data_IF_782348130041
#
_entry.id   IF_782348130041
#
_cell.length_a   1.000
_cell.length_b   1.000
_cell.length_c   1.000
_cell.angle_alpha   90.00
_cell.angle_beta   90.00
_cell.angle_gamma   90.00
#
_symmetry.space_group_name_H-M   'P 1'
#
loop_
_entity.id
_entity.type
_entity.pdbx_description
1 polymer ?
#
# COMPACT_ATOMS: atom_id res chain seq x y z
N UNK A 1 -70.70 2.50 16.47
CA UNK A 1 -69.69 1.34 17.98
C UNK A 1 -68.74 0.37 16.63
N UNK A 2 -67.86 0.40 16.85
CA UNK A 2 -67.04 -0.20 16.78
C UNK A 2 -66.78 -1.57 15.58
N UNK A 3 -65.79 -1.50 14.92
CA UNK A 3 -65.82 -2.61 14.05
C UNK A 3 -64.29 -3.40 14.08
N UNK A 4 -63.98 -4.12 13.00
CA UNK A 4 -63.16 -5.34 13.30
C UNK A 4 -62.97 -6.49 14.13
N UNK A 5 -63.04 -7.52 13.45
CA UNK A 5 -62.58 -8.51 13.23
C UNK A 5 -61.56 -9.44 14.57
N UNK A 6 -62.25 -10.45 15.13
CA UNK A 6 -62.17 -11.46 15.81
C UNK A 6 -61.01 -12.51 15.47
N UNK A 7 -60.01 -12.09 16.05
CA UNK A 7 -58.86 -13.15 15.52
C UNK A 7 -59.48 -14.35 16.16
N UNK A 8 -59.37 -15.91 15.03
CA UNK A 8 -58.86 -17.05 15.84
C UNK A 8 -58.04 -17.20 16.51
N UNK A 9 -57.62 -17.44 17.69
CA UNK A 9 -55.71 -17.84 17.93
C UNK A 9 -56.10 -19.53 17.93
N UNK A 10 -55.02 -20.33 17.85
CA UNK A 10 -54.49 -21.53 18.21
C UNK A 10 -55.88 -22.19 18.87
N UNK A 11 -55.94 -23.09 17.53
CA UNK A 11 -56.72 -24.71 18.24
C UNK A 11 -56.56 -25.73 17.15
N UNK A 12 -54.89 -25.70 16.48
CA UNK A 12 -54.79 -26.80 16.25
C UNK A 12 -53.88 -28.06 16.34
N UNK A 13 -54.15 -28.50 17.79
CA UNK A 13 -53.33 -29.85 18.00
C UNK A 13 -53.67 -30.84 17.27
N UNK A 14 -53.03 -31.47 16.77
CA UNK A 14 -52.46 -32.69 15.53
C UNK A 14 -52.97 -32.56 15.02
N UNK A 15 -52.57 -32.39 13.50
CA UNK A 15 -52.99 -33.85 12.14
C UNK A 15 -51.72 -33.66 11.53
N UNK A 16 -50.59 -34.07 11.85
CA UNK A 16 -49.24 -34.23 10.45
C UNK A 16 -50.09 -35.46 9.80
N UNK A 17 -50.59 -34.72 8.71
CA UNK A 17 -50.74 -35.55 7.51
C UNK A 17 -50.38 -34.81 6.02
N UNK A 18 -49.61 -35.48 5.59
CA UNK A 18 -48.82 -35.30 3.82
C UNK A 18 -48.84 -34.00 3.43
N UNK A 19 -49.23 -33.36 3.72
CA UNK A 19 -49.66 -31.66 3.31
C UNK A 19 -48.92 -30.90 4.31
N UNK A 20 -48.38 -30.96 5.16
CA UNK A 20 -46.99 -29.76 5.57
C UNK A 20 -46.38 -29.74 4.52
N UNK A 21 -46.77 -28.60 3.96
CA UNK A 21 -45.33 -28.03 2.95
C UNK A 21 -44.45 -27.82 4.25
N UNK A 22 -43.08 -28.41 3.82
CA UNK A 22 -41.73 -27.78 4.66
C UNK A 22 -42.13 -26.53 4.47
N UNK A 23 -41.87 -25.53 5.19
CA UNK A 23 -41.74 -24.05 5.10
C UNK A 23 -40.02 -24.01 5.40
N UNK A 24 -39.32 -24.42 4.61
CA UNK A 24 -38.35 -23.84 4.28
C UNK A 24 -37.77 -21.99 4.85
N UNK A 25 -37.34 -22.76 5.47
CA UNK A 25 -36.97 -21.35 6.71
C UNK A 25 -35.91 -20.15 5.70
N UNK A 26 -36.73 -19.37 6.60
CA UNK A 26 -36.09 -17.86 5.38
C UNK A 26 -34.89 -17.73 5.26
N UNK A 27 -34.30 -17.44 3.88
CA UNK A 27 -32.74 -17.58 3.84
C UNK A 27 -32.24 -16.30 5.08
N UNK A 28 -30.82 -16.78 5.07
CA UNK A 28 -30.22 -15.99 5.61
C UNK A 28 -29.70 -15.09 5.10
N UNK A 29 -29.97 -13.20 5.17
CA UNK A 29 -29.45 -12.27 4.77
C UNK A 29 -28.12 -12.09 4.78
N UNK A 30 -27.39 -12.39 4.37
CA UNK A 30 -25.68 -12.24 4.54
C UNK A 30 -25.46 -10.95 3.79
N UNK A 31 -26.36 -10.07 3.01
CA UNK A 31 -26.03 -8.88 2.35
C UNK A 31 -26.80 -7.43 3.41
N UNK A 32 -27.34 -7.97 4.48
CA UNK A 32 -27.92 -7.02 5.04
C UNK A 32 -27.23 -5.84 5.91
N UNK A 33 -26.39 -6.91 6.64
CA UNK A 33 -25.01 -6.26 7.56
C UNK A 33 -24.09 -6.40 7.10
N UNK A 34 -23.25 -6.35 6.28
CA UNK A 34 -22.22 -6.34 5.63
C UNK A 34 -21.22 -5.05 6.36
N UNK A 35 -21.71 -4.36 6.67
CA UNK A 35 -21.06 -2.49 7.17
C UNK A 35 -21.49 -2.54 9.15
N UNK A 36 -20.41 -2.32 9.92
CA UNK A 36 -20.48 -1.91 10.63
C UNK A 36 -21.96 -0.68 10.64
N UNK A 37 -22.94 -0.90 11.98
CA UNK A 37 -24.11 -0.14 12.47
C UNK A 37 -23.70 0.26 13.72
N UNK A 38 -24.33 1.41 13.97
CA UNK A 38 -24.20 2.01 15.25
C UNK A 38 -25.39 1.55 16.27
N UNK A 39 -25.53 1.78 17.29
CA UNK A 39 -26.62 0.90 18.33
C UNK A 39 -28.03 1.63 17.40
N UNK A 40 -28.13 2.91 17.06
CA UNK A 40 -29.49 3.00 15.86
C UNK A 40 -29.19 2.52 14.54
N UNK A 41 -28.69 1.59 14.41
CA UNK A 41 -29.56 0.96 12.76
C UNK A 41 -28.47 1.72 11.91
N UNK A 42 -27.40 2.72 12.30
CA UNK A 42 -26.73 3.91 11.43
C UNK A 42 -25.91 3.23 10.83
N UNK A 43 -25.49 3.10 9.42
CA UNK A 43 -24.27 2.47 8.77
C UNK A 43 -22.88 3.38 9.62
N UNK A 44 -22.09 2.72 9.98
CA UNK A 44 -20.66 3.83 10.61
C UNK A 44 -19.36 3.80 9.63
N UNK A 45 -18.70 4.38 8.73
CA UNK A 45 -17.71 4.28 8.50
C UNK A 45 -16.81 3.50 9.21
N UNK A 46 -16.33 2.11 9.10
CA UNK A 46 -14.85 1.62 9.30
C UNK A 46 -13.85 2.58 9.99
N UNK A 47 -13.45 3.94 9.18
CA UNK A 47 -12.56 4.58 9.40
C UNK A 47 -12.87 6.10 10.16
N UNK A 48 -14.07 6.03 10.51
CA UNK A 48 -15.14 6.88 11.63
C UNK A 48 -14.17 7.28 12.79
N UNK A 49 -14.24 8.60 13.75
CA UNK A 49 -13.92 8.30 14.80
C UNK A 49 -14.81 7.21 15.96
N UNK A 50 -16.64 7.27 15.36
CA UNK A 50 -16.68 6.44 16.62
C UNK A 50 -16.85 5.11 16.57
N UNK A 51 -16.47 4.33 15.18
CA UNK A 51 -15.70 3.14 15.25
C UNK A 51 -14.56 2.63 16.11
N UNK A 52 -13.56 3.80 15.97
CA UNK A 52 -12.45 3.84 17.06
C UNK A 52 -12.91 3.93 18.57
N UNK A 53 -13.46 4.39 18.51
CA UNK A 53 -13.75 5.27 20.21
C UNK A 53 -14.25 4.02 21.32
N UNK A 54 -15.40 2.53 20.29
CA UNK A 54 -16.03 1.81 21.15
C UNK A 54 -14.95 0.45 21.63
N UNK A 55 -13.66 0.36 21.02
CA UNK A 55 -13.08 -0.44 21.15
C UNK A 55 -11.73 0.22 22.37
N UNK A 56 -11.77 1.09 23.32
CA UNK A 56 -10.83 1.75 23.95
C UNK A 56 -11.27 2.07 25.40
N UNK A 57 -12.29 1.24 25.63
CA UNK A 57 -12.98 1.41 27.54
C UNK A 57 -12.49 0.03 28.19
N UNK A 58 -11.44 -0.96 27.49
CA UNK A 58 -10.74 -1.97 28.40
C UNK A 58 -9.12 -2.24 28.00
N UNK A 59 -8.35 -1.82 29.51
CA UNK A 59 -6.84 -2.24 29.29
C UNK A 59 -6.09 -1.54 29.01
N UNK A 60 -5.41 -1.08 30.25
CA UNK A 60 -3.97 -0.34 29.96
C UNK A 60 -2.69 -1.58 29.98
N UNK A 61 -1.84 -0.88 28.98
CA UNK A 61 -0.32 -1.00 29.24
C UNK A 61 -0.08 -1.90 28.05
N UNK A 62 0.43 -1.46 27.03
CA UNK A 62 1.90 -1.69 26.16
C UNK A 62 2.27 -1.14 24.75
N UNK A 63 3.25 -0.91 24.87
CA UNK A 63 3.94 -0.41 23.39
C UNK A 63 3.68 -1.61 22.86
N UNK A 64 3.27 -2.21 21.44
CA UNK A 64 3.57 -2.98 20.49
C UNK A 64 3.61 -2.33 19.18
N UNK A 65 4.26 -2.14 18.22
CA UNK A 65 4.25 -2.09 16.89
C UNK A 65 3.33 -3.12 16.07
N UNK A 66 2.37 -2.70 15.86
CA UNK A 66 1.72 -3.66 14.93
C UNK A 66 2.28 -3.66 13.54
N UNK A 67 3.11 -4.50 13.10
CA UNK A 67 3.60 -4.40 11.65
C UNK A 67 2.58 -5.43 11.27
N UNK A 68 1.64 -4.76 9.87
CA UNK A 68 0.58 -5.83 9.46
C UNK A 68 0.59 -6.48 8.08
N UNK A 69 1.48 -7.39 8.74
CA UNK A 69 1.88 -8.71 7.71
C UNK A 69 0.52 -9.34 7.42
N UNK A 70 0.65 -8.95 6.01
CA UNK A 70 -0.79 -9.62 4.95
C UNK A 70 0.20 -11.10 4.35
N UNK A 71 -0.67 -11.95 5.33
CA UNK A 71 -0.74 -13.00 4.72
C UNK A 71 -0.93 -13.07 3.88
N UNK A 72 -1.22 -13.07 2.52
CA UNK A 72 -2.26 -13.91 1.62
C UNK A 72 -2.10 -15.11 1.21
N UNK A 73 -2.95 -16.02 2.23
CA UNK A 73 -2.49 -17.66 2.12
C UNK A 73 -2.71 -17.93 0.48
N UNK A 74 -1.91 -18.19 -0.13
CA UNK A 74 -1.68 -18.93 -1.48
C UNK A 74 -2.31 -20.15 -1.45
N UNK A 75 -3.32 -20.66 -1.24
CA UNK A 75 -3.03 -22.47 -1.40
C UNK A 75 -2.55 -22.88 -2.30
N UNK A 76 -1.28 -23.49 -2.67
CA UNK A 76 -1.13 -24.52 -3.32
C UNK A 76 -0.76 -25.56 -2.51
N UNK A 77 -1.35 -26.61 -3.46
CA UNK A 77 -1.55 -28.06 -2.77
C UNK A 77 -0.65 -29.00 -2.64
N UNK A 78 -0.42 -29.55 -1.22
CA UNK A 78 0.55 -30.96 -0.95
C UNK A 78 1.39 -31.58 -1.73
N UNK A 79 2.75 -31.02 -0.93
CA UNK A 79 4.10 -32.27 -1.11
C UNK A 79 4.72 -31.64 0.07
N UNK A 80 5.74 -33.48 0.72
CA UNK A 80 5.65 -33.03 2.43
C UNK A 80 6.85 -32.46 2.72
N UNK A 81 6.89 -31.79 4.12
CA UNK A 81 7.72 -31.58 4.85
C UNK A 81 9.01 -32.07 5.24
N UNK A 82 10.29 -31.85 4.46
CA UNK A 82 11.09 -31.29 4.84
C UNK A 82 11.84 -30.46 5.00
N UNK A 83 12.46 -28.91 6.08
CA UNK A 83 12.67 -28.52 6.19
C UNK A 83 13.11 -28.22 7.64
N UNK A 84 13.74 -27.92 8.68
CA UNK A 84 14.34 -27.22 9.72
C UNK A 84 13.40 -26.32 10.94
N UNK A 85 13.44 -26.75 11.77
CA UNK A 85 13.13 -25.42 12.92
C UNK A 85 13.81 -24.82 13.15
N UNK A 86 14.23 -23.85 12.21
CA UNK A 86 14.74 -22.43 12.01
C UNK A 86 14.17 -21.55 12.58
N UNK A 87 14.35 -21.16 13.48
CA UNK A 87 14.01 -19.83 14.46
C UNK A 87 12.73 -18.86 14.26
N UNK A 88 12.24 -18.43 14.21
CA UNK A 88 11.17 -17.81 13.84
C UNK A 88 11.77 -15.99 13.25
N UNK A 89 13.00 -16.11 13.86
CA UNK A 89 13.75 -15.03 13.43
C UNK A 89 14.70 -15.19 12.64
N UNK A 90 15.37 -16.56 12.47
CA UNK A 90 16.62 -16.63 10.60
C UNK A 90 14.86 -16.86 9.74
N UNK A 91 13.72 -17.47 10.00
CA UNK A 91 12.92 -17.53 9.10
C UNK A 91 12.24 -16.08 8.23
N UNK A 92 12.88 -15.05 9.16
CA UNK A 92 12.31 -13.35 8.74
C UNK A 92 13.19 -12.85 7.90
N UNK A 93 14.49 -13.31 9.06
CA UNK A 93 15.62 -12.82 8.03
C UNK A 93 15.91 -13.47 6.79
N UNK A 94 15.43 -14.65 6.53
CA UNK A 94 15.66 -15.16 5.16
C UNK A 94 14.70 -14.87 4.14
N UNK A 95 13.27 -14.81 4.87
CA UNK A 95 12.69 -13.78 3.66
C UNK A 95 12.66 -12.33 3.59
N UNK A 96 13.73 -11.52 4.58
CA UNK A 96 13.84 -10.44 3.91
C UNK A 96 14.60 -10.47 2.82
N UNK A 97 15.83 -10.98 2.85
CA UNK A 97 17.01 -11.71 2.37
C UNK A 97 16.41 -11.93 1.01
N UNK A 98 15.52 -12.79 0.80
CA UNK A 98 14.86 -13.27 -0.51
C UNK A 98 14.02 -11.94 -0.72
N UNK A 99 12.86 -10.92 -0.44
CA UNK A 99 12.42 -10.10 -0.94
C UNK A 99 13.19 -8.88 -1.20
N UNK A 100 14.70 -8.55 -0.80
CA UNK A 100 16.19 -7.71 -0.85
C UNK A 100 16.58 -8.25 -2.49
N UNK A 101 16.80 -9.19 -2.24
CA UNK A 101 16.96 -9.83 -3.55
C UNK A 101 16.29 -10.00 -4.64
N UNK A 102 15.22 -10.29 -4.56
CA UNK A 102 14.26 -9.81 -5.67
C UNK A 102 13.72 -8.37 -5.85
N UNK A 103 13.96 -7.26 -5.22
CA UNK A 103 14.11 -5.98 -5.33
C UNK A 103 15.12 -5.28 -5.96
N UNK A 104 16.38 -5.68 -5.50
CA UNK A 104 17.79 -5.94 -6.17
C UNK A 104 17.85 -6.76 -7.94
N UNK A 105 17.27 -7.65 -8.03
CA UNK A 105 16.65 -8.27 -9.17
C UNK A 105 16.03 -7.55 -9.81
N UNK A 106 14.94 -6.57 -9.35
CA UNK A 106 13.78 -5.78 -10.03
C UNK A 106 14.57 -4.24 -10.49
N UNK A 107 15.28 -3.95 -9.60
CA UNK A 107 16.17 -2.56 -10.10
C UNK A 107 17.45 -2.71 -10.65
N UNK A 108 18.15 -4.32 -11.11
CA UNK A 108 19.26 -4.35 -11.79
C UNK A 108 18.47 -4.58 -13.23
N UNK A 109 17.24 -4.64 -13.48
CA UNK A 109 16.39 -5.32 -14.33
C UNK A 109 15.06 -3.95 -14.73
N UNK A 110 15.51 -2.89 -13.93
CA UNK A 110 14.93 -1.46 -14.43
C UNK A 110 15.22 -1.42 -16.62
N UNK A 111 14.47 -2.15 -16.81
CA UNK A 111 14.37 -1.85 -18.37
C UNK A 111 14.04 -0.78 -18.62
N UNK A 112 14.81 0.34 -19.24
CA UNK A 112 14.92 2.04 -19.86
C UNK A 112 13.98 1.01 -21.23
N UNK A 113 12.54 2.21 -21.21
CA UNK A 113 11.69 1.57 -22.55
C UNK A 113 12.35 1.40 -23.82
N UNK A 114 13.03 0.54 -24.48
CA UNK A 114 13.35 -0.14 -25.24
C UNK A 114 14.22 -1.13 -25.63
N UNK A 115 14.77 -2.04 -23.95
CA UNK A 115 15.51 -2.77 -24.04
C UNK A 115 14.61 -3.99 -23.54
N UNK A 116 13.96 -4.56 -24.52
CA UNK A 116 13.48 -5.70 -24.29
C UNK A 116 14.32 -7.29 -24.32
N UNK A 117 13.71 -7.72 -23.85
CA UNK A 117 14.99 -8.94 -23.68
C UNK A 117 14.39 -9.78 -24.88
N UNK A 118 15.12 -9.88 -25.74
CA UNK A 118 14.77 -10.55 -27.43
C UNK A 118 16.07 -11.89 -27.27
N UNK A 119 16.62 -11.90 -26.07
CA UNK A 119 17.28 -13.34 -26.46
C UNK A 119 17.12 -13.71 -24.95
N UNK A 120 16.37 -14.87 -24.38
CA UNK A 120 16.65 -15.78 -23.65
C UNK A 120 16.43 -17.02 -23.65
N UNK A 121 17.01 -17.95 -24.79
CA UNK A 121 17.06 -19.05 -25.10
C UNK A 121 16.69 -20.15 -24.13
N UNK A 122 15.98 -20.26 -23.01
CA UNK A 122 15.46 -21.22 -21.88
C UNK A 122 15.10 -22.14 -22.36
N UNK A 123 14.84 -23.03 -23.15
CA UNK A 123 14.21 -24.54 -23.79
C UNK A 123 14.11 -25.38 -22.41
N UNK A 124 13.03 -25.17 -21.68
CA UNK A 124 13.16 -26.50 -20.83
C UNK A 124 11.33 -26.45 -20.37
N UNK A 125 10.43 -27.58 -20.48
CA UNK A 125 9.55 -27.95 -20.13
C UNK A 125 8.28 -26.96 -19.63
N UNK A 126 7.56 -26.46 -21.40
CA UNK A 126 6.56 -26.37 -21.72
C UNK A 126 6.02 -26.83 -22.93
N UNK A 127 6.46 -28.25 -23.14
CA UNK A 127 6.24 -29.07 -24.57
C UNK A 127 4.73 -29.56 -24.40
N UNK A 128 4.36 -30.01 -23.40
CA UNK A 128 3.25 -30.44 -23.16
C UNK A 128 1.83 -30.19 -22.96
N UNK A 129 1.72 -28.51 -23.20
CA UNK A 129 0.61 -27.96 -23.13
C UNK A 129 0.24 -27.35 -24.70
N UNK A 130 -0.93 -27.76 -25.46
CA UNK A 130 -1.60 -27.51 -26.82
C UNK A 130 -1.01 -26.10 -27.45
N UNK A 131 -0.23 -25.51 -28.00
CA UNK A 131 0.25 -24.37 -28.65
C UNK A 131 -1.40 -23.74 -28.52
N UNK A 132 -1.55 -22.49 -27.73
CA UNK A 132 -2.52 -21.57 -28.39
C UNK A 132 -2.42 -21.07 -29.50
N UNK A 133 -3.30 -21.59 -30.60
CA UNK A 133 -3.59 -21.00 -32.36
C UNK A 133 -3.28 -19.81 -32.42
N UNK A 134 -3.48 -18.70 -31.42
CA UNK A 134 -3.00 -17.21 -31.58
C UNK A 134 -2.25 -16.84 -30.43
N UNK A 135 -1.12 -17.47 -30.64
CA UNK A 135 0.19 -17.40 -30.66
C UNK A 135 1.26 -17.91 -31.24
N UNK A 136 0.91 -18.62 -31.91
CA UNK A 136 1.88 -19.41 -32.94
C UNK A 136 2.93 -18.52 -33.76
N UNK A 137 3.88 -19.05 -34.19
CA UNK A 137 4.93 -18.84 -35.29
C UNK A 137 4.11 -17.77 -36.12
N UNK A 138 3.07 -18.44 -36.59
CA UNK A 138 2.58 -18.10 -38.14
C UNK A 138 1.31 -17.00 -37.85
N UNK A 139 0.89 -16.47 -36.82
CA UNK A 139 0.30 -15.52 -36.72
C UNK A 139 1.26 -14.05 -36.19
N UNK A 140 2.20 -14.54 -36.03
CA UNK A 140 3.15 -13.42 -35.81
C UNK A 140 3.46 -13.22 -37.27
N UNK A 141 3.64 -13.84 -38.19
CA UNK A 141 4.08 -13.73 -40.07
C UNK A 141 3.20 -13.03 -40.25
N UNK A 142 1.82 -12.77 -40.14
CA UNK A 142 0.69 -12.16 -40.90
C UNK A 142 0.66 -10.75 -40.20
N UNK A 143 1.02 -10.21 -39.16
CA UNK A 143 1.41 -8.93 -38.67
C UNK A 143 2.48 -8.41 -39.27
N UNK A 144 3.00 -8.85 -39.59
CA UNK A 144 4.80 -8.74 -40.37
C UNK A 144 4.69 -8.21 -41.37
N UNK A 145 3.76 -7.65 -42.34
CA UNK A 145 3.79 -7.37 -43.51
C UNK A 145 4.23 -5.61 -43.99
N UNK A 146 4.83 -5.44 -44.69
CA UNK A 146 5.95 -4.49 -44.98
C UNK A 146 5.26 -2.92 -44.09
N UNK A 147 6.20 -2.17 -43.60
CA UNK A 147 5.52 -0.70 -43.62
C UNK A 147 5.75 -0.22 -44.48
N UNK A 148 6.28 -0.26 -45.59
CA UNK A 148 6.64 0.84 -46.85
C UNK A 148 5.19 1.15 -47.13
N UNK A 149 4.30 0.30 -47.70
CA UNK A 149 2.89 0.45 -47.99
C UNK A 149 2.32 1.14 -47.25
N UNK A 150 1.97 1.30 -46.04
CA UNK A 150 1.08 2.20 -45.06
C UNK A 150 1.72 3.33 -45.04
N UNK A 151 2.88 3.90 -45.15
CA UNK A 151 3.80 5.17 -45.18
C UNK A 151 3.11 5.98 -46.21
N UNK A 152 3.47 5.52 -47.64
CA UNK A 152 3.10 5.66 -48.75
C UNK A 152 1.03 6.09 -49.08
N UNK A 153 0.84 5.47 -48.32
CA UNK A 153 -1.00 5.53 -48.60
C UNK A 153 -1.61 6.66 -47.83
N UNK A 154 -0.46 6.96 -46.40
CA UNK A 154 -0.61 7.71 -45.28
C UNK A 154 -0.23 9.76 -45.81
N UNK A 155 0.74 8.98 -46.63
CA UNK A 155 1.41 10.52 -47.32
C UNK A 155 0.50 11.03 -48.39
N UNK A 156 -0.72 10.00 -48.93
CA UNK A 156 -1.48 10.14 -50.22
C UNK A 156 -2.90 11.13 -49.58
N UNK A 157 -3.06 10.27 -48.17
CA UNK A 157 -3.89 11.02 -47.31
C UNK A 157 -3.69 12.38 -46.90
N UNK A 158 -2.79 12.43 -46.75
CA UNK A 158 -2.17 13.83 -46.31
C UNK A 158 -2.62 14.95 -47.08
N UNK A 159 -2.11 14.71 -48.20
CA UNK A 159 -2.06 15.57 -49.80
C UNK A 159 -3.22 15.51 -49.99
N UNK A 160 -4.34 15.17 -50.03
CA UNK A 160 -5.97 15.64 -50.16
C UNK A 160 -6.39 16.42 -48.81
N UNK A 161 -6.46 17.86 -49.35
CA UNK A 161 -7.07 18.72 -48.70
C UNK A 161 -8.29 18.07 -47.40
N UNK A 162 -7.20 18.19 -46.45
CA UNK A 162 -8.29 17.75 -45.07
C UNK A 162 -9.70 18.36 -45.49
N UNK A 163 -10.50 17.81 -44.41
CA UNK A 163 -12.34 17.75 -44.90
C UNK A 163 -12.06 19.39 -43.63
N UNK A 164 -13.25 19.76 -43.81
CA UNK A 164 -13.36 20.98 -42.69
C UNK A 164 -13.18 20.63 -41.39
N UNK A 165 -14.31 18.99 -41.43
CA UNK A 165 -14.38 18.19 -40.34
C UNK A 165 -13.20 17.61 -39.49
N UNK A 166 -12.10 17.40 -40.76
CA UNK A 166 -10.81 16.95 -40.09
C UNK A 166 -9.59 17.86 -39.71
N UNK A 167 -9.80 19.67 -40.53
CA UNK A 167 -9.06 20.68 -39.80
C UNK A 167 -9.74 20.89 -38.24
N UNK A 168 -11.06 20.43 -38.52
CA UNK A 168 -11.71 21.07 -36.79
C UNK A 168 -10.92 19.97 -35.73
N UNK A 169 -10.87 18.58 -35.66
CA UNK A 169 -10.45 17.77 -35.29
C UNK A 169 -9.37 17.77 -34.83
N UNK A 170 -7.99 17.77 -36.05
CA UNK A 170 -6.84 18.09 -35.69
C UNK A 170 -6.30 19.75 -35.09
N UNK A 171 -7.18 20.62 -35.19
CA UNK A 171 -7.05 21.57 -34.02
C UNK A 171 -7.49 21.98 -32.32
N UNK A 172 -8.75 20.56 -32.34
CA UNK A 172 -9.55 20.03 -31.33
C UNK A 172 -8.22 19.34 -30.58
N UNK A 173 -7.67 18.61 -31.28
CA UNK A 173 -6.60 17.67 -30.77
C UNK A 173 -5.62 18.47 -30.21
N UNK A 174 -4.82 19.14 -31.08
CA UNK A 174 -3.60 20.49 -30.65
C UNK A 174 -4.47 21.48 -29.42
N UNK A 175 -5.37 21.72 -29.16
CA UNK A 175 -6.10 22.66 -27.95
C UNK A 175 -5.98 21.48 -27.09
N UNK A 176 -6.02 20.35 -27.01
CA UNK A 176 -6.05 19.50 -25.63
C UNK A 176 -4.71 18.97 -25.62
N UNK A 177 -3.79 19.03 -26.33
CA UNK A 177 -2.42 19.05 -26.30
C UNK A 177 -1.65 20.11 -25.48
N UNK A 178 -1.90 21.11 -26.72
CA UNK A 178 -1.83 23.04 -25.45
C UNK A 178 -2.19 22.99 -24.07
N UNK A 179 -3.26 22.81 -23.86
CA UNK A 179 -3.59 22.64 -22.19
C UNK A 179 -3.42 21.61 -21.52
N UNK A 180 -2.86 20.04 -21.86
CA UNK A 180 -2.00 19.32 -21.58
C UNK A 180 -0.96 19.91 -21.05
N UNK A 181 0.04 20.26 -22.01
CA UNK A 181 1.43 20.85 -21.83
C UNK A 181 1.28 21.53 -20.87
N UNK A 182 0.28 22.57 -20.62
CA UNK A 182 0.43 23.88 -19.65
C UNK A 182 -0.27 23.69 -18.37
N UNK A 183 -1.04 22.40 -18.10
CA UNK A 183 -1.44 21.92 -16.64
C UNK A 183 -0.14 21.18 -16.37
N UNK A 184 0.95 20.34 -16.68
CA UNK A 184 2.16 19.85 -16.86
C UNK A 184 3.36 20.69 -16.34
N UNK A 185 2.73 21.57 -17.19
CA UNK A 185 3.73 23.23 -16.91
C UNK A 185 3.47 23.74 -15.62
N UNK A 186 2.19 23.64 -14.89
CA UNK A 186 2.11 23.97 -13.53
C UNK A 186 1.25 25.01 -13.88
N UNK A 187 0.93 25.64 -15.28
CA UNK A 187 0.46 27.10 -15.45
C UNK A 187 -1.06 26.77 -15.77
N UNK A 188 -2.23 25.84 -15.63
CA UNK A 188 -3.64 25.97 -15.40
C UNK A 188 -3.77 26.31 -14.00
N UNK A 189 -5.02 26.39 -13.94
CA UNK A 189 -5.45 26.82 -12.37
C UNK A 189 -5.45 25.68 -11.32
N UNK A 190 -5.94 24.89 -12.12
CA UNK A 190 -5.77 23.49 -11.34
C UNK A 190 -4.77 22.89 -11.02
N UNK A 191 -3.45 23.00 -11.73
CA UNK A 191 -2.07 22.59 -11.57
C UNK A 191 -1.64 23.48 -10.82
N UNK A 192 -1.80 24.75 -10.90
CA UNK A 192 -1.44 25.60 -9.83
C UNK A 192 -1.87 25.25 -8.22
N UNK A 193 -3.61 25.28 -8.21
CA UNK A 193 -3.88 25.07 -7.02
C UNK A 193 -3.18 23.93 -6.39
N UNK A 194 -3.03 22.45 -6.98
CA UNK A 194 -2.15 21.27 -6.74
C UNK A 194 -1.14 21.62 -6.14
N UNK A 195 -0.08 22.20 -6.80
CA UNK A 195 1.50 22.77 -6.68
C UNK A 195 1.18 23.41 -5.56
N UNK A 196 -0.08 24.54 -5.11
CA UNK A 196 -0.12 25.51 -3.93
C UNK A 196 -0.04 24.14 -2.83
N UNK A 197 -1.25 23.36 -2.74
CA UNK A 197 -1.43 22.17 -1.89
C UNK A 197 0.13 21.85 -1.28
N UNK A 198 1.35 21.20 -2.37
CA UNK A 198 2.10 20.51 -1.92
C UNK A 198 3.17 21.19 -1.57
N UNK A 199 3.19 22.46 -1.68
CA UNK A 199 3.88 23.20 -0.99
C UNK A 199 3.52 23.79 0.47
N UNK A 200 2.26 23.96 0.56
CA UNK A 200 2.13 24.01 2.01
C UNK A 200 2.38 23.02 2.52
N UNK A 201 1.93 21.54 1.80
CA UNK A 201 2.84 19.99 2.98
C UNK A 201 4.03 20.11 3.21
N UNK A 202 4.93 20.70 1.84
CA UNK A 202 6.61 21.05 2.23
C UNK A 202 6.79 21.51 3.28
N UNK A 203 6.42 23.07 3.09
CA UNK A 203 6.58 23.68 4.69
C UNK A 203 6.36 23.34 5.51
N UNK A 204 5.00 22.26 5.80
CA UNK A 204 4.19 21.77 7.33
C UNK A 204 5.78 20.89 7.82
N UNK A 205 5.95 19.95 6.77
CA UNK A 205 6.79 18.90 6.95
C UNK A 205 8.39 19.43 7.14
N UNK A 206 8.68 20.50 6.54
CA UNK A 206 10.04 21.60 7.08
C UNK A 206 9.91 22.28 8.15
N UNK A 207 8.91 22.55 8.70
CA UNK A 207 8.85 23.45 9.72
C UNK A 207 8.48 22.38 11.07
N UNK A 208 7.76 21.46 10.74
CA UNK A 208 8.18 19.57 11.60
C UNK A 208 9.26 19.19 12.01
N UNK A 209 10.30 19.48 10.90
CA UNK A 209 11.86 18.63 11.14
C UNK A 209 12.51 19.85 11.27
N UNK A 210 12.06 20.61 11.31
CA UNK A 210 13.02 22.24 11.88
C UNK A 210 12.79 22.27 13.86
N UNK A 211 11.41 21.91 13.58
CA UNK A 211 11.07 21.86 15.12
C UNK A 211 11.72 20.51 16.44
N UNK A 212 11.37 19.07 15.12
CA UNK A 212 12.44 18.06 15.97
C UNK A 212 13.74 18.04 15.95
N UNK A 213 14.05 19.02 14.92
CA UNK A 213 15.94 19.29 14.78
C UNK A 213 16.31 20.50 15.85
N UNK A 214 15.30 21.74 16.19
CA UNK A 214 15.72 22.17 17.04
C UNK A 214 15.41 21.61 18.81
N UNK A 215 14.35 20.95 19.00
CA UNK A 215 13.87 19.93 20.14
C UNK A 215 15.45 19.01 20.62
N UNK A 216 15.70 17.90 19.29
CA UNK A 216 17.03 17.51 19.36
C UNK A 216 18.10 18.43 19.63
N UNK A 217 18.73 19.32 19.30
CA UNK A 217 19.43 19.93 19.57
C UNK A 217 19.64 20.57 21.28
N UNK A 218 18.58 21.20 21.46
CA UNK A 218 18.60 21.11 22.72
C UNK A 218 18.35 19.88 23.46
N UNK A 219 18.10 18.57 23.32
CA UNK A 219 18.35 17.58 23.87
C UNK A 219 19.64 17.43 24.43
N UNK A 220 20.38 17.39 23.32
CA UNK A 220 21.75 17.03 22.97
C UNK A 220 22.66 18.24 23.90
N UNK A 221 22.50 19.03 24.16
CA UNK A 221 23.15 20.16 24.31
C UNK A 221 22.41 20.27 25.98
N UNK A 222 21.26 19.55 26.46
CA UNK A 222 20.95 19.23 28.12
C UNK A 222 21.99 18.06 28.33
N UNK A 223 22.35 17.27 27.56
CA UNK A 223 22.82 16.28 27.66
C UNK A 223 23.87 15.91 28.05
N UNK A 224 24.74 17.10 27.12
CA UNK A 224 26.61 16.90 26.90
C UNK A 224 26.60 18.14 28.31
N UNK A 225 25.46 19.14 28.78
CA UNK A 225 25.93 19.69 30.07
C UNK A 225 25.60 18.96 31.35
N UNK A 226 24.87 17.61 31.21
CA UNK A 226 24.58 16.79 32.53
C UNK A 226 25.87 15.67 32.00
N UNK A 227 26.26 14.90 30.92
CA UNK A 227 27.63 14.45 30.79
C UNK A 227 28.94 15.27 31.58
N UNK A 228 29.63 16.38 31.47
CA UNK A 228 29.94 17.35 31.18
C UNK A 228 30.39 17.39 33.05
N UNK A 229 28.79 17.50 33.36
CA UNK A 229 28.56 17.58 35.43
C UNK A 229 28.77 15.98 35.80
N UNK A 230 28.40 15.02 35.15
CA UNK A 230 29.02 13.82 35.91
C UNK A 230 30.56 13.64 35.67
N UNK A 231 31.05 13.83 34.41
CA UNK A 231 32.44 13.85 34.19
C UNK A 231 33.27 14.65 35.67
N UNK A 232 33.01 15.88 35.82
CA UNK A 232 33.39 16.84 36.29
C UNK A 232 32.97 16.07 37.86
N UNK A 233 32.07 15.79 38.17
CA UNK A 233 32.01 14.97 39.81
C UNK A 233 32.72 13.72 39.68
N UNK A 234 32.87 12.80 38.83
CA UNK A 234 33.88 11.27 38.77
C UNK A 234 35.13 12.10 39.02
N UNK A 235 35.74 12.84 37.72
CA UNK A 235 36.86 13.32 38.39
C UNK A 235 37.51 14.29 39.85
N UNK A 236 36.59 15.07 40.65
CA UNK A 236 36.62 14.89 41.84
C UNK A 236 36.81 14.19 42.58
N UNK A 237 35.52 12.95 42.60
CA UNK A 237 35.84 11.81 43.08
C UNK A 237 37.26 11.02 43.17
N UNK A 238 38.01 11.14 41.88
CA UNK A 238 38.95 10.42 41.33
C UNK A 238 40.05 11.00 42.51
N UNK A 239 40.46 12.51 41.89
CA UNK A 239 40.59 13.39 43.01
C UNK A 239 41.29 12.84 44.27
N UNK A 240 39.83 13.04 45.01
CA UNK A 240 39.87 12.84 46.20
C UNK A 240 40.47 11.24 46.77
N UNK A 241 39.76 10.38 46.15
CA UNK A 241 40.64 9.30 46.19
C UNK A 241 41.83 8.97 45.95
N UNK A 242 42.56 9.89 44.83
CA UNK A 242 43.48 9.62 45.27
C UNK A 242 44.86 10.43 46.13
N UNK A 243 44.12 11.20 46.91
CA UNK A 243 44.68 11.71 48.11
C UNK A 243 45.89 12.53 48.09
N UNK A 244 46.25 13.90 48.64
CA UNK A 244 47.12 14.29 48.91
C UNK A 244 48.51 13.21 49.40
N UNK A 245 49.58 13.50 48.86
CA UNK A 245 50.89 12.21 49.45
C UNK A 245 51.05 12.99 50.78
N UNK A 246 50.70 12.58 51.57
CA UNK A 246 51.54 12.55 52.78
C UNK A 246 52.79 13.24 52.64
N UNK A 247 52.96 14.62 53.43
CA UNK A 247 54.04 14.85 53.54
C UNK A 247 55.40 14.42 54.11
N UNK A 248 56.07 13.45 53.80
CA UNK A 248 56.74 12.34 54.50
C UNK A 248 58.42 13.82 54.68
N UNK A 249 58.39 14.30 55.89
CA UNK A 249 59.94 14.96 56.22
C UNK A 249 59.38 16.04 57.28
N UNK A 250 59.54 15.93 58.44
CA UNK A 250 60.97 15.93 58.73
C UNK A 250 61.06 15.26 60.08
N UNK A 251 61.84 14.65 60.36
CA UNK A 251 62.04 13.96 61.85
C UNK A 251 62.81 14.88 62.70
N UNK A 252 62.77 15.09 63.56
CA UNK A 252 63.32 15.81 64.54
C UNK A 252 64.30 14.72 65.99
#
# INVERSE_FOLDING_TARGET
MTGRGAAPGANSRGRGGKFKKFTRGGGKHFSRDLRPLDADGNEVSMWSEQAKGKDDDDDDSSEEDSEEDSDEDSEDEAGPSKNAELSREERRQQKKAQKEAAVAKKKKGAVQVGDMPTDSDEDSEDDDMPANPNHSKAARNMTKAQPAAVEEITEGVKKVAMSRKERESVEAQQAKDRYRKLHEAGKTDEAKADMARLRLIREKREADAARKAAEKEEKEAQEKAQKDKIMAKEQKKRDAALGKPAKKGKGK
#
